data_IF_549099474109
#
_entry.id   IF_549099474109
#
_cell.length_a   1.000
_cell.length_b   1.000
_cell.length_c   1.000
_cell.angle_alpha   90.00
_cell.angle_beta   90.00
_cell.angle_gamma   90.00
#
_symmetry.space_group_name_H-M   'P 1'
#
loop_
_entity.id
_entity.type
_entity.pdbx_description
1 polymer ?
#
# COMPACT_ATOMS: atom_id res chain seq x y z
N UNK A 1 -55.54 37.53 17.69
CA UNK A 1 -54.79 36.55 17.09
C UNK A 1 -54.11 36.57 15.55
N UNK A 2 -52.35 36.23 16.38
CA UNK A 2 -50.85 36.21 15.61
C UNK A 2 -50.77 34.41 15.26
N UNK A 3 -50.76 34.40 13.89
CA UNK A 3 -50.56 32.92 13.65
C UNK A 3 -49.06 32.73 13.49
N UNK A 4 -47.78 32.29 14.21
CA UNK A 4 -46.34 32.30 14.21
C UNK A 4 -46.50 30.82 13.21
N UNK A 5 -45.88 31.27 12.03
CA UNK A 5 -45.44 30.09 11.01
C UNK A 5 -44.11 30.21 11.67
N UNK A 6 -43.72 28.76 12.00
CA UNK A 6 -42.49 27.69 12.24
C UNK A 6 -42.19 27.31 10.91
N UNK A 7 -40.88 27.85 10.23
CA UNK A 7 -40.42 27.74 9.19
C UNK A 7 -39.46 26.19 9.87
N UNK A 8 -39.85 25.10 9.33
CA UNK A 8 -38.92 23.47 9.71
C UNK A 8 -37.46 24.14 8.80
N UNK A 9 -36.17 23.59 9.73
CA UNK A 9 -35.19 23.70 9.13
C UNK A 9 -35.01 22.85 7.32
N UNK A 10 -34.61 23.76 6.44
CA UNK A 10 -34.13 22.85 5.45
C UNK A 10 -32.87 21.91 5.76
N UNK A 11 -33.15 20.40 5.39
CA UNK A 11 -32.15 19.63 5.13
C UNK A 11 -31.35 19.60 3.77
N UNK A 12 -30.37 20.39 3.74
CA UNK A 12 -29.09 20.95 2.75
C UNK A 12 -29.03 18.97 2.80
N UNK A 13 -29.13 18.77 1.56
CA UNK A 13 -28.34 17.55 0.88
C UNK A 13 -27.62 17.93 0.43
N UNK A 14 -26.51 18.05 0.58
CA UNK A 14 -25.20 17.46 -0.06
C UNK A 14 -25.19 16.78 -1.01
N UNK A 15 -25.47 16.93 -2.18
CA UNK A 15 -25.07 16.19 -2.88
C UNK A 15 -23.41 16.40 -3.62
N UNK A 16 -22.43 15.49 -2.57
CA UNK A 16 -21.39 15.30 -3.30
C UNK A 16 -21.31 14.39 -4.46
N UNK A 17 -20.95 14.79 -5.54
CA UNK A 17 -21.00 13.75 -6.61
C UNK A 17 -19.51 12.78 -6.16
N UNK A 18 -20.62 11.53 -6.29
CA UNK A 18 -20.87 10.28 -6.17
C UNK A 18 -19.52 9.92 -7.45
N UNK A 19 -18.03 10.49 -7.48
CA UNK A 19 -16.95 9.94 -7.70
C UNK A 19 -16.93 8.44 -7.82
N UNK A 20 -16.90 7.39 -8.65
CA UNK A 20 -17.30 5.76 -8.76
C UNK A 20 -15.78 5.75 -8.58
N UNK A 21 -15.29 5.79 -7.19
CA UNK A 21 -14.06 5.19 -6.97
C UNK A 21 -13.71 3.54 -6.79
N UNK A 22 -14.06 3.23 -8.20
CA UNK A 22 -14.27 1.76 -7.96
C UNK A 22 -12.25 1.10 -8.14
N UNK A 23 -12.00 0.13 -6.90
CA UNK A 23 -10.84 0.03 -6.55
C UNK A 23 -10.72 -1.25 -7.30
N UNK A 24 -9.90 -1.45 -8.68
CA UNK A 24 -9.26 -2.78 -9.13
C UNK A 24 -8.48 -3.58 -8.12
N UNK A 25 -9.38 -4.75 -7.58
CA UNK A 25 -8.83 -5.77 -6.81
C UNK A 25 -8.61 -7.04 -7.38
N UNK A 26 -7.29 -7.56 -7.10
CA UNK A 26 -6.85 -9.14 -7.63
C UNK A 26 -7.67 -9.75 -6.48
N UNK A 27 -7.42 -9.89 -5.50
CA UNK A 27 -7.61 -10.73 -4.15
C UNK A 27 -8.07 -10.29 -3.18
N UNK A 28 -8.14 -10.91 -2.32
CA UNK A 28 -8.45 -10.69 -0.52
C UNK A 28 -8.18 -12.10 -0.02
N UNK A 29 -7.03 -11.65 1.13
CA UNK A 29 -6.48 -12.73 2.01
C UNK A 29 -7.06 -12.35 3.31
N UNK A 30 -8.06 -13.15 4.07
CA UNK A 30 -8.11 -12.58 5.85
C UNK A 30 -7.34 -12.89 6.91
N UNK A 31 -6.39 -13.68 7.07
CA UNK A 31 -5.21 -14.64 7.53
C UNK A 31 -3.86 -14.11 7.29
N UNK A 32 -3.54 -13.15 7.03
CA UNK A 32 -2.09 -13.18 6.11
C UNK A 32 -1.07 -12.65 7.73
N UNK A 33 0.03 -13.22 7.75
CA UNK A 33 0.64 -13.31 8.12
C UNK A 33 2.62 -12.72 8.72
N UNK A 34 2.41 -12.36 7.36
CA UNK A 34 3.52 -11.48 6.79
C UNK A 34 3.91 -10.29 6.27
N UNK A 35 2.65 -9.94 6.34
CA UNK A 35 1.91 -8.52 5.77
C UNK A 35 2.14 -7.87 6.44
N UNK A 36 3.26 -7.54 7.38
CA UNK A 36 3.59 -6.07 8.32
C UNK A 36 3.19 -7.11 9.92
N UNK A 37 2.46 -6.18 11.15
CA UNK A 37 2.33 -6.68 12.22
C UNK A 37 1.20 -7.51 12.56
N UNK A 38 1.29 -8.52 13.34
CA UNK A 38 -0.35 -9.20 13.31
C UNK A 38 -0.62 -10.16 12.57
N UNK A 39 -1.70 -10.38 12.79
CA UNK A 39 -2.68 -10.66 11.64
C UNK A 39 -3.47 -10.00 11.06
N UNK A 40 -3.75 -10.16 9.27
CA UNK A 40 -3.60 -9.14 8.70
C UNK A 40 -4.82 -9.06 7.87
N UNK A 41 -5.84 -8.25 7.17
CA UNK A 41 -6.72 -8.76 5.98
C UNK A 41 -5.66 -7.88 5.38
N UNK A 42 -5.32 -9.21 4.00
CA UNK A 42 -4.34 -8.30 2.62
C UNK A 42 -5.41 -8.54 1.57
N UNK A 43 -5.13 -7.01 0.89
CA UNK A 43 -5.76 -6.47 -0.21
C UNK A 43 -5.00 -6.46 -1.05
N UNK A 44 -5.16 -7.24 -2.26
CA UNK A 44 -4.01 -7.89 -3.50
C UNK A 44 -4.41 -6.17 -4.64
N UNK A 45 -4.31 -5.64 -4.67
CA UNK A 45 -4.49 -4.58 -5.79
C UNK A 45 -4.09 -4.88 -7.03
N UNK A 46 -4.95 -4.76 -8.40
CA UNK A 46 -4.86 -4.83 -9.95
C UNK A 46 -4.10 -3.91 -10.16
N UNK A 47 -2.84 -3.83 -10.79
CA UNK A 47 -1.79 -3.14 -12.27
C UNK A 47 -1.10 -3.14 -11.17
N UNK A 48 0.37 -3.31 -12.34
CA UNK A 48 1.61 -2.65 -11.68
C UNK A 48 2.36 -2.20 -12.77
N UNK A 49 3.37 -0.93 -12.48
CA UNK A 49 3.99 -0.64 -13.48
C UNK A 49 5.65 -1.20 -13.93
N UNK A 50 6.14 -2.04 -12.56
CA UNK A 50 7.27 -2.78 -12.36
C UNK A 50 6.81 -3.58 -13.36
N UNK A 51 8.12 -4.31 -13.87
CA UNK A 51 8.42 -6.00 -14.30
C UNK A 51 9.31 -6.15 -13.25
N UNK A 52 9.31 -7.07 -12.36
CA UNK A 52 10.16 -7.85 -11.34
C UNK A 52 9.96 -8.99 -11.79
N UNK A 53 11.45 -9.42 -12.28
CA UNK A 53 12.25 -10.45 -12.82
C UNK A 53 11.67 -12.20 -11.70
N UNK A 54 11.52 -11.67 -10.40
CA UNK A 54 10.85 -12.57 -9.50
C UNK A 54 9.92 -12.03 -8.70
N UNK A 55 8.76 -11.92 -9.57
CA UNK A 55 7.42 -11.38 -9.56
C UNK A 55 6.38 -12.51 -8.90
N UNK A 56 5.87 -12.92 -7.87
CA UNK A 56 5.21 -13.71 -6.91
C UNK A 56 4.18 -13.55 -7.39
N UNK A 57 3.46 -12.61 -8.01
CA UNK A 57 2.21 -12.25 -8.56
C UNK A 57 1.63 -11.37 -9.69
N UNK A 58 2.56 -12.27 -10.93
CA UNK A 58 2.91 -11.70 -12.53
C UNK A 58 1.71 -11.48 -13.15
N UNK A 59 0.17 -12.02 -12.48
CA UNK A 59 -1.17 -12.17 -12.78
C UNK A 59 -1.91 -10.60 -12.28
N UNK A 60 -1.12 -9.53 -11.39
CA UNK A 60 -1.31 -8.91 -11.16
C UNK A 60 -0.95 -7.70 -12.05
N UNK A 61 -0.25 -7.90 -12.87
CA UNK A 61 0.25 -6.49 -13.40
C UNK A 61 -0.21 -5.96 -14.55
N UNK A 62 -1.27 -6.68 -15.21
CA UNK A 62 -2.68 -5.97 -16.28
C UNK A 62 -3.28 -4.39 -15.52
N UNK A 63 -3.33 -3.56 -15.79
CA UNK A 63 -4.02 -2.72 -15.67
C UNK A 63 -5.94 -2.32 -16.45
N UNK A 64 -5.59 -2.90 -17.40
CA UNK A 64 -6.85 -3.06 -18.41
C UNK A 64 -7.82 -4.35 -18.64
N UNK A 65 -7.07 -5.48 -18.14
CA UNK A 65 -7.86 -6.54 -18.15
C UNK A 65 -9.00 -6.64 -16.96
N UNK A 66 -10.02 -7.68 -16.87
CA UNK A 66 -10.62 -8.09 -16.37
C UNK A 66 -9.87 -8.60 -14.89
N UNK A 67 -9.99 -7.38 -13.98
CA UNK A 67 -9.92 -7.61 -12.67
C UNK A 67 -11.10 -8.79 -11.56
N UNK A 68 -10.98 -9.84 -10.62
CA UNK A 68 -12.25 -10.24 -10.12
C UNK A 68 -12.92 -9.57 -9.64
N UNK A 69 -12.70 -8.43 -9.30
CA UNK A 69 -13.27 -7.62 -8.27
C UNK A 69 -13.18 -5.96 -8.47
N UNK A 70 -14.30 -5.14 -8.63
CA UNK A 70 -14.64 -4.00 -8.64
C UNK A 70 -15.10 -3.58 -7.86
N UNK A 71 -14.96 -3.31 -6.37
CA UNK A 71 -15.47 -2.75 -4.89
C UNK A 71 -15.40 -1.21 -5.35
N UNK A 72 -16.04 -0.76 -4.31
CA UNK A 72 -16.69 0.87 -3.53
C UNK A 72 -15.76 0.35 -2.30
N UNK A 73 -14.82 1.44 -1.63
CA UNK A 73 -14.22 1.76 -0.42
C UNK A 73 -15.17 1.03 0.71
N UNK A 74 -16.13 1.45 0.80
CA UNK A 74 -17.01 1.23 1.89
C UNK A 74 -17.90 -0.28 1.85
N UNK A 75 -17.56 -0.74 0.72
CA UNK A 75 -17.64 -1.95 0.24
C UNK A 75 -16.58 -3.21 0.45
N UNK A 76 -15.16 -2.71 0.37
CA UNK A 76 -14.31 -3.37 0.82
C UNK A 76 -14.11 -3.78 2.32
N UNK A 77 -14.72 -2.15 2.66
CA UNK A 77 -14.54 -2.07 4.55
C UNK A 77 -15.31 -3.03 5.47
N UNK A 78 -16.99 -3.31 4.56
CA UNK A 78 -18.17 -4.32 4.82
C UNK A 78 -17.17 -5.85 5.26
N UNK A 79 -16.33 -5.95 4.17
CA UNK A 79 -15.63 -7.68 4.43
C UNK A 79 -14.44 -7.25 5.26
N UNK A 80 -13.62 -6.39 5.70
CA UNK A 80 -12.81 -6.12 6.29
C UNK A 80 -13.20 -6.18 8.44
N UNK A 81 -14.56 -5.58 7.94
CA UNK A 81 -15.18 -5.54 9.20
C UNK A 81 -15.59 -6.79 9.99
N UNK A 82 -15.89 -7.99 8.93
CA UNK A 82 -16.35 -9.14 9.20
C UNK A 82 -14.90 -9.97 10.02
N UNK A 83 -13.36 -9.48 9.60
CA UNK A 83 -12.70 -9.99 10.16
C UNK A 83 -11.93 -9.33 11.33
N UNK A 84 -12.80 -7.91 11.90
CA UNK A 84 -12.28 -6.93 12.79
C UNK A 84 -11.49 -7.70 14.39
N UNK A 85 -12.06 -9.18 14.55
CA UNK A 85 -11.93 -9.28 16.11
C UNK A 85 -10.53 -10.34 16.01
N UNK A 86 -10.00 -10.77 14.51
CA UNK A 86 -9.29 -11.73 14.09
C UNK A 86 -8.07 -10.69 14.01
N UNK A 87 -7.65 -9.62 13.38
CA UNK A 87 -7.10 -8.86 12.82
C UNK A 87 -6.92 -7.28 13.89
N UNK A 88 -7.46 -7.46 15.01
CA UNK A 88 -7.15 -6.36 16.13
C UNK A 88 -6.41 -5.78 16.51
N UNK A 89 -5.06 -6.97 16.67
CA UNK A 89 -3.37 -6.74 17.24
C UNK A 89 -2.56 -6.36 15.22
N UNK A 90 -3.39 -6.81 14.49
CA UNK A 90 -2.87 -6.41 13.34
C UNK A 90 -3.37 -5.51 12.44
N UNK A 91 -4.47 -5.66 11.83
CA UNK A 91 -4.99 -4.43 10.81
C UNK A 91 -5.29 -4.99 9.81
N UNK A 92 -5.18 -3.78 8.61
CA UNK A 92 -5.35 -4.16 6.94
C UNK A 92 -3.92 -4.08 6.13
N UNK A 93 -3.70 -4.70 5.59
CA UNK A 93 -2.12 -4.54 4.46
C UNK A 93 -3.07 -4.36 3.06
N UNK A 94 -2.51 -3.56 2.50
CA UNK A 94 -3.37 -3.31 0.70
C UNK A 94 -1.79 -3.31 0.19
N UNK A 95 -1.50 -5.01 -1.00
CA UNK A 95 -0.20 -5.07 -1.19
C UNK A 95 -0.65 -5.03 -2.94
N UNK A 96 -0.17 -6.16 -3.17
CA UNK A 96 -0.58 -6.98 -4.84
C UNK A 96 0.16 -6.50 -5.97
N UNK A 97 -0.22 -5.77 -6.83
CA UNK A 97 0.20 -4.96 -8.06
C UNK A 97 1.47 -3.75 -7.62
N UNK A 98 0.57 -2.93 -8.01
CA UNK A 98 1.39 -1.62 -7.29
C UNK A 98 0.14 -0.50 -6.65
N UNK A 99 -0.21 -0.74 -5.27
CA UNK A 99 -1.33 -0.19 -4.73
C UNK A 99 -1.70 1.43 -5.04
N UNK A 100 -0.66 2.31 -4.92
CA UNK A 100 -0.31 3.69 -5.33
C UNK A 100 -0.75 3.62 -7.00
N UNK A 101 -0.99 3.02 -7.81
CA UNK A 101 -1.96 2.96 -9.07
C UNK A 101 -2.72 3.54 -8.72
N UNK A 102 -3.76 3.68 -7.33
CA UNK A 102 -5.34 3.76 -7.18
C UNK A 102 -5.50 4.87 -6.10
N UNK A 103 -4.76 6.01 -5.74
CA UNK A 103 -4.27 6.43 -4.76
C UNK A 103 -5.55 7.03 -4.24
N UNK A 104 -6.84 7.35 -5.15
CA UNK A 104 -7.83 8.06 -4.21
C UNK A 104 -8.71 6.73 -3.72
N UNK A 105 -8.56 5.87 -4.23
CA UNK A 105 -9.39 4.67 -3.62
C UNK A 105 -8.90 4.59 -2.31
N UNK A 106 -7.54 3.88 -2.42
CA UNK A 106 -6.90 3.92 -1.46
C UNK A 106 -6.90 4.91 -0.25
N UNK A 107 -6.42 5.92 -0.40
CA UNK A 107 -7.07 7.19 0.09
C UNK A 107 -8.53 7.13 1.15
N UNK A 108 -9.64 6.97 0.54
CA UNK A 108 -10.76 7.02 1.01
C UNK A 108 -10.63 5.12 1.88
N UNK A 109 -10.41 4.56 1.42
CA UNK A 109 -10.58 3.27 1.96
C UNK A 109 -9.44 3.21 3.41
N UNK A 110 -8.19 3.48 3.05
CA UNK A 110 -7.45 3.69 4.83
C UNK A 110 -8.32 4.58 5.68
N UNK A 111 -8.94 5.98 4.88
CA UNK A 111 -9.35 6.37 6.57
C UNK A 111 -11.08 5.82 6.77
N UNK A 112 -11.40 5.17 5.86
CA UNK A 112 -12.48 4.42 6.51
C UNK A 112 -11.95 3.53 7.72
N UNK A 113 -10.96 2.88 7.40
CA UNK A 113 -10.52 1.86 8.05
C UNK A 113 -9.74 2.06 9.68
N UNK A 114 -9.47 3.56 9.45
CA UNK A 114 -8.78 4.47 10.55
C UNK A 114 -9.93 4.76 11.65
N UNK A 115 -11.11 5.12 10.70
CA UNK A 115 -12.42 5.58 11.29
C UNK A 115 -12.51 4.61 12.23
N UNK A 116 -12.73 2.90 11.78
CA UNK A 116 -13.41 2.11 12.32
C UNK A 116 -12.31 1.33 13.51
N UNK A 117 -10.63 2.40 13.67
CA UNK A 117 -10.05 1.84 14.80
C UNK A 117 -9.28 0.80 14.14
N UNK A 118 -8.84 0.78 12.93
CA UNK A 118 -8.41 -0.30 12.20
C UNK A 118 -6.82 0.03 11.55
N UNK A 119 -5.55 -0.85 12.11
CA UNK A 119 -4.23 -0.19 11.82
C UNK A 119 -3.82 -0.58 10.18
N UNK A 120 -3.77 0.35 9.74
CA UNK A 120 -3.54 0.33 8.21
C UNK A 120 -1.69 0.30 7.94
N UNK A 121 -1.39 -0.98 7.02
CA UNK A 121 -0.22 -0.56 6.24
C UNK A 121 -0.70 -0.62 4.85
N UNK A 122 0.64 -0.11 4.01
CA UNK A 122 0.72 0.05 2.22
C UNK A 122 2.03 -1.37 2.34
N UNK A 123 1.79 -1.83 1.55
CA UNK A 123 2.95 -2.22 1.08
C UNK A 123 3.43 -1.70 -0.56
N UNK A 124 4.29 -1.28 -0.80
CA UNK A 124 4.51 -0.74 -2.19
C UNK A 124 6.41 -0.75 -2.55
N UNK A 125 6.76 -0.56 -4.19
CA UNK A 125 7.86 -0.39 -4.15
C UNK A 125 8.21 1.14 -3.97
N UNK A 126 7.02 2.52 -3.64
CA UNK A 126 7.42 3.36 -3.44
C UNK A 126 8.05 3.72 -4.82
N UNK A 127 8.09 3.28 -6.33
CA UNK A 127 7.94 3.52 -7.21
C UNK A 127 7.06 4.69 -7.78
N UNK A 128 5.39 5.30 -7.72
CA UNK A 128 4.75 5.72 -7.77
C UNK A 128 4.66 6.99 -6.50
N UNK A 129 5.69 7.90 -6.75
CA UNK A 129 5.93 8.83 -5.71
C UNK A 129 4.84 10.42 -6.58
N UNK A 130 4.19 10.35 -6.66
CA UNK A 130 3.28 11.79 -7.15
C UNK A 130 2.95 12.34 -6.46
N UNK A 131 2.58 13.26 -6.19
CA UNK A 131 1.48 14.73 -5.15
C UNK A 131 0.39 13.47 -4.53
N UNK A 132 -0.94 13.10 -5.53
CA UNK A 132 -1.85 12.15 -4.85
C UNK A 132 -1.66 10.61 -4.22
N UNK A 133 0.14 10.41 -4.58
CA UNK A 133 0.09 9.10 -4.14
C UNK A 133 0.70 9.38 -3.16
N UNK A 134 1.39 10.46 -2.53
CA UNK A 134 2.10 11.07 -1.20
C UNK A 134 0.57 11.45 -0.15
N UNK A 135 -0.72 11.84 -0.83
CA UNK A 135 -1.86 12.20 -0.17
C UNK A 135 -2.44 10.85 0.80
N UNK A 136 -1.91 9.94 0.04
CA UNK A 136 -2.52 8.37 1.01
C UNK A 136 -1.54 8.17 1.94
N UNK A 137 -0.68 8.61 2.12
CA UNK A 137 0.08 8.48 3.23
C UNK A 137 -0.25 9.06 4.55
N UNK A 138 -1.29 10.14 4.50
CA UNK A 138 -2.08 11.19 5.58
C UNK A 138 -2.92 9.50 6.54
N UNK A 139 -2.96 9.00 5.40
CA UNK A 139 -3.87 7.47 6.38
C UNK A 139 -3.46 6.51 6.46
N UNK A 140 -1.79 6.52 6.38
CA UNK A 140 -1.23 5.32 6.79
C UNK A 140 -0.07 5.57 7.84
N UNK A 141 -0.60 4.17 8.84
CA UNK A 141 0.18 3.76 10.15
C UNK A 141 1.64 3.11 9.95
N UNK A 142 1.64 2.51 8.60
CA UNK A 142 2.98 1.50 8.54
C UNK A 142 2.89 1.86 6.94
N UNK A 143 4.23 1.29 6.63
CA UNK A 143 4.68 1.56 4.99
C UNK A 143 5.48 0.63 5.15
N UNK A 144 5.07 -0.56 4.36
CA UNK A 144 6.49 -2.08 4.34
C UNK A 144 6.73 -1.71 2.85
N UNK A 145 8.05 -0.92 2.56
CA UNK A 145 8.73 -0.68 1.16
C UNK A 145 9.82 -1.72 1.14
N UNK A 146 9.53 -2.34 -0.26
CA UNK A 146 10.07 -2.57 -0.82
C UNK A 146 11.46 -2.42 -1.77
N UNK A 147 12.44 -2.59 -1.21
CA UNK A 147 13.94 -2.04 -1.83
C UNK A 147 14.28 -3.10 -2.66
N UNK A 148 14.36 -3.08 -4.07
CA UNK A 148 14.46 -4.33 -4.93
C UNK A 148 16.19 -4.60 -4.88
N UNK A 149 17.07 -3.50 -5.20
CA UNK A 149 18.68 -3.17 -5.02
C UNK A 149 18.84 -2.05 -4.68
N UNK A 150 19.83 -1.62 -3.78
CA UNK A 150 20.22 0.00 -3.81
C UNK A 150 21.30 0.62 -5.09
N UNK A 151 21.96 -0.54 -6.09
CA UNK A 151 22.07 -0.67 -7.28
C UNK A 151 21.02 -0.05 -8.93
N UNK A 152 21.84 1.54 -8.79
CA UNK A 152 20.82 1.88 -10.23
C UNK A 152 20.94 1.79 -11.55
N UNK A 153 22.10 0.67 -11.82
CA UNK A 153 22.34 0.06 -12.64
C UNK A 153 21.48 -1.11 -13.00
N UNK A 154 21.51 -2.06 -11.51
CA UNK A 154 20.98 -3.44 -11.74
C UNK A 154 19.19 -3.12 -11.08
N UNK A 155 18.92 -1.80 -11.00
CA UNK A 155 17.70 -2.15 -10.33
C UNK A 155 16.40 -1.75 -11.67
N UNK A 156 17.01 -1.03 -13.08
CA UNK A 156 16.07 -0.87 -14.51
C UNK A 156 16.25 -2.68 -14.99
N UNK A 157 17.32 -3.22 -14.67
CA UNK A 157 17.18 -4.90 -15.09
C UNK A 157 16.65 -5.39 -14.36
N UNK A 158 16.51 -5.64 -13.40
CA UNK A 158 15.41 -6.60 -11.99
C UNK A 158 13.84 -6.03 -12.21
N UNK A 159 13.62 -4.19 -12.45
CA UNK A 159 12.19 -4.37 -11.91
C UNK A 159 11.57 -3.55 -13.39
N UNK A 160 12.49 -3.18 -14.59
CA UNK A 160 12.33 -2.05 -15.40
C UNK A 160 11.60 -0.82 -15.45
N UNK A 161 11.72 -0.59 -14.45
CA UNK A 161 12.07 1.16 -13.76
C UNK A 161 13.22 1.76 -13.00
N UNK A 162 13.12 2.73 -13.23
CA UNK A 162 14.34 3.12 -12.14
C UNK A 162 14.34 3.23 -10.93
N UNK A 163 15.56 3.53 -9.74
CA UNK A 163 15.30 3.64 -8.67
C UNK A 163 15.17 5.04 -7.84
N UNK A 164 15.28 5.55 -8.38
CA UNK A 164 14.66 7.42 -7.93
C UNK A 164 13.93 7.36 -7.44
N UNK A 165 12.76 6.88 -7.71
CA UNK A 165 11.82 7.52 -7.18
C UNK A 165 11.24 6.69 -6.18
N UNK A 166 11.37 5.50 -5.57
CA UNK A 166 11.19 4.41 -4.63
C UNK A 166 12.30 5.18 -3.37
N UNK A 167 13.80 6.11 -3.66
CA UNK A 167 14.76 6.33 -2.84
C UNK A 167 13.85 7.99 -2.21
N UNK A 168 13.26 8.31 -3.17
CA UNK A 168 12.54 9.61 -3.21
C UNK A 168 11.28 9.60 -2.48
N UNK A 169 10.90 8.53 -2.20
CA UNK A 169 9.64 8.15 -1.59
C UNK A 169 10.14 7.80 0.18
N UNK A 170 10.78 7.36 0.17
CA UNK A 170 11.49 7.08 1.38
C UNK A 170 12.01 8.21 2.23
N UNK A 171 12.58 9.07 1.37
CA UNK A 171 12.91 10.28 2.12
C UNK A 171 11.46 11.24 2.27
N UNK A 172 10.33 11.16 1.41
CA UNK A 172 9.22 11.49 2.08
C UNK A 172 8.70 11.09 3.08
N UNK A 173 8.63 9.60 2.76
CA UNK A 173 8.43 9.32 4.77
C UNK A 173 8.70 9.73 5.99
N UNK A 174 10.56 9.60 5.82
CA UNK A 174 11.16 10.22 6.67
C UNK A 174 10.74 11.73 7.05
N UNK A 175 10.83 12.46 6.13
CA UNK A 175 9.95 13.67 6.21
C UNK A 175 8.67 14.09 7.22
N UNK A 176 8.15 12.77 6.74
CA UNK A 176 6.36 13.06 7.70
C UNK A 176 6.70 12.00 8.86
N UNK A 177 7.50 11.56 9.20
CA UNK A 177 7.55 10.71 10.31
C UNK A 177 6.86 9.37 10.21
N UNK A 178 6.88 9.04 9.09
CA UNK A 178 6.26 7.63 8.93
C UNK A 178 7.28 6.55 8.79
N UNK A 179 6.29 5.10 10.22
CA UNK A 179 7.28 4.30 10.22
C UNK A 179 7.16 3.51 9.01
N UNK A 180 8.46 2.85 8.57
CA UNK A 180 9.05 2.18 7.84
C UNK A 180 9.45 0.68 7.83
N UNK A 181 9.03 -0.47 7.38
CA UNK A 181 9.77 -1.88 7.14
C UNK A 181 9.86 -1.99 5.73
N UNK A 182 11.48 -1.79 6.00
CA UNK A 182 12.38 -2.16 4.44
C UNK A 182 12.15 -3.60 4.32
N UNK A 183 11.90 -3.87 3.23
CA UNK A 183 11.57 -5.10 2.43
C UNK A 183 12.80 -5.56 1.47
N UNK A 184 13.06 -6.67 1.42
CA UNK A 184 14.63 -7.31 0.26
C UNK A 184 14.37 -8.39 0.18
N UNK A 185 13.58 -8.89 -1.19
CA UNK A 185 14.08 -10.15 -1.33
C UNK A 185 14.96 -10.75 -2.08
N UNK A 186 15.35 -11.82 -1.29
CA UNK A 186 17.01 -12.38 -1.66
C UNK A 186 16.85 -13.63 -2.81
N UNK A 187 17.01 -13.27 -3.87
CA UNK A 187 17.49 -13.74 -5.08
C UNK A 187 18.58 -14.72 -5.31
N UNK A 188 18.97 -15.29 -5.44
CA UNK A 188 20.52 -16.60 -6.02
C UNK A 188 20.93 -15.96 -6.96
N UNK A 189 21.91 -15.23 -7.19
CA UNK A 189 23.16 -14.84 -8.30
C UNK A 189 21.98 -13.72 -8.50
N UNK A 190 21.21 -12.80 -8.33
CA UNK A 190 20.60 -11.74 -8.43
C UNK A 190 20.51 -10.39 -7.39
N UNK A 191 20.38 -10.54 -5.82
CA UNK A 191 19.91 -10.14 -4.97
C UNK A 191 21.06 -10.19 -3.64
N UNK A 192 21.53 -11.17 -4.10
CA UNK A 192 22.09 -12.16 -2.76
C UNK A 192 23.47 -11.98 -2.23
N UNK A 193 23.67 -10.87 -3.17
CA UNK A 193 25.63 -9.81 -3.21
C UNK A 193 25.88 -9.28 -1.78
N UNK A 194 26.74 -9.81 -0.58
CA UNK A 194 26.79 -9.22 0.51
C UNK A 194 27.51 -7.76 0.22
N UNK A 195 28.01 -7.72 -0.77
CA UNK A 195 28.03 -6.16 -0.89
C UNK A 195 27.43 -5.30 -0.94
N UNK A 196 26.56 -5.67 -1.92
CA UNK A 196 25.21 -5.16 -2.24
C UNK A 196 24.50 -4.74 -1.20
N UNK A 197 23.89 -5.85 -0.50
CA UNK A 197 23.49 -6.21 1.17
C UNK A 197 23.70 -5.11 2.47
N UNK A 198 25.23 -5.00 2.27
CA UNK A 198 26.03 -4.16 2.96
C UNK A 198 25.43 -2.61 2.90
N UNK A 199 25.92 -2.15 1.14
CA UNK A 199 25.67 -0.96 1.00
C UNK A 199 23.91 -0.75 1.22
N UNK A 200 22.78 -1.21 1.15
CA UNK A 200 21.78 -1.51 1.36
C UNK A 200 21.32 -0.88 3.18
N UNK A 201 21.96 -1.88 4.04
CA UNK A 201 21.46 -1.99 5.42
C UNK A 201 22.53 -1.21 5.94
N UNK A 202 23.70 0.21 5.01
CA UNK A 202 24.12 0.91 5.37
C UNK A 202 23.39 2.63 5.31
N UNK A 203 22.52 2.46 3.75
CA UNK A 203 21.97 3.15 3.39
C UNK A 203 20.46 3.48 4.04
N UNK A 204 19.89 2.51 4.88
CA UNK A 204 18.51 2.54 5.20
C UNK A 204 18.91 3.10 6.88
N UNK A 205 20.22 2.66 7.27
CA UNK A 205 20.48 3.03 8.52
C UNK A 205 20.39 4.41 8.74
N UNK A 206 20.66 5.59 7.75
CA UNK A 206 20.45 7.15 7.86
C UNK A 206 19.34 7.41 8.37
N UNK A 207 17.93 6.72 8.33
CA UNK A 207 16.35 6.75 7.90
C UNK A 207 16.20 6.70 9.41
N UNK A 208 15.71 7.63 10.14
CA UNK A 208 14.76 7.28 12.03
C UNK A 208 13.82 6.65 11.74
N UNK A 209 13.07 6.66 10.54
CA UNK A 209 11.49 6.05 10.30
C UNK A 209 11.62 4.75 10.17
N UNK A 210 13.17 4.15 9.60
CA UNK A 210 12.89 2.64 9.19
C UNK A 210 12.93 1.72 10.52
N UNK A 211 12.11 0.83 11.23
CA UNK A 211 12.08 0.43 12.42
C UNK A 211 12.57 -1.01 12.28
N UNK A 212 12.47 -1.54 11.35
CA UNK A 212 12.97 -3.15 10.67
C UNK A 212 13.29 -2.93 8.77
N UNK A 213 14.18 -3.96 9.27
CA UNK A 213 14.49 -4.64 7.39
C UNK A 213 14.13 -6.19 8.05
N UNK A 214 13.87 -6.82 6.67
CA UNK A 214 13.54 -8.25 6.35
C UNK A 214 13.77 -8.52 5.04
N UNK A 215 14.72 -9.37 4.98
CA UNK A 215 15.31 -9.95 3.80
C UNK A 215 14.36 -11.46 3.69
N UNK A 216 13.49 -11.55 2.68
CA UNK A 216 12.75 -12.14 2.10
C UNK A 216 13.05 -13.32 1.42
N UNK A 217 13.34 -15.01 2.02
CA UNK A 217 13.60 -15.79 1.32
C UNK A 217 13.07 -15.87 -0.72
N UNK A 218 13.58 -15.83 -1.79
CA UNK A 218 12.90 -16.26 -2.70
C UNK A 218 12.30 -17.58 -2.95
N UNK A 219 11.30 -17.60 -3.07
CA UNK A 219 10.60 -19.10 -3.29
C UNK A 219 9.89 -19.48 -4.42
N UNK A 220 10.41 -20.31 -5.40
CA UNK A 220 9.23 -20.42 -6.59
C UNK A 220 7.97 -21.44 -6.51
N UNK A 221 7.31 -20.58 -7.29
CA UNK A 221 5.94 -21.09 -7.21
C UNK A 221 5.84 -22.39 -7.95
#
# INVERSE_FOLDING_TARGET
SSLTSSRAPSTAVYNCPLINMLGRIHSLESFGTVDGPGIRFVVFMQGCPLRCLYCHNPDTWEVKSGTPYRMEPEALLAEVLRYKNFIAKGGVTVTGGEPLLQPEFLKEFFRLCRENGIHTALDTSGYICSGKALEVLEQVDLVLLDIKTIDAGLHPRLTAVKLDNTLRFLDELEKRGIPVWIRHVIVPGLTDDDEALSKLAEYISSYNVVQKAELLPYHTM
#
